data_IF_290817502602
#
_entry.id   IF_290817502602
#
_cell.length_a   1.000
_cell.length_b   1.000
_cell.length_c   1.000
_cell.angle_alpha   90.00
_cell.angle_beta   90.00
_cell.angle_gamma   90.00
#
_symmetry.space_group_name_H-M   'P 1'
#
loop_
_entity.id
_entity.type
_entity.pdbx_description
1 polymer ?
#
# COMPACT_ATOMS: atom_id res chain seq x y z
N UNK A 1 -0.54 -24.61 2.50
CA UNK A 1 -0.48 -25.90 1.91
C UNK A 1 0.84 -26.25 1.45
N UNK A 2 1.52 -27.18 2.15
CA UNK A 2 2.75 -27.78 1.80
C UNK A 2 3.35 -27.51 0.45
N UNK A 3 3.04 -27.86 -0.83
CA UNK A 3 3.14 -27.60 -1.87
C UNK A 3 3.41 -26.43 -2.35
N UNK A 4 2.77 -25.68 -1.91
CA UNK A 4 3.08 -24.07 -2.07
C UNK A 4 4.18 -23.49 -1.36
N UNK A 5 4.34 -24.14 -0.11
CA UNK A 5 5.11 -23.68 0.38
C UNK A 5 6.66 -24.30 0.01
N UNK A 6 6.54 -25.32 -0.65
CA UNK A 6 7.87 -25.78 -1.03
C UNK A 6 8.41 -25.27 -2.42
N UNK A 7 7.01 -24.79 -3.42
CA UNK A 7 7.79 -24.03 -4.73
C UNK A 7 7.98 -22.91 -4.17
N UNK A 8 7.39 -22.33 -2.80
CA UNK A 8 7.99 -20.79 -2.72
C UNK A 8 8.91 -20.62 -2.31
N UNK A 9 10.05 -22.07 -1.77
CA UNK A 9 11.61 -21.96 -1.60
C UNK A 9 11.93 -22.11 -2.19
N UNK A 10 11.49 -23.29 -3.75
CA UNK A 10 12.29 -23.09 -4.57
C UNK A 10 12.27 -22.53 -5.81
N UNK A 11 11.49 -21.28 -5.39
CA UNK A 11 11.25 -20.07 -6.72
C UNK A 11 12.22 -19.05 -5.62
N UNK A 12 11.78 -18.98 -4.23
CA UNK A 12 12.75 -18.15 -3.89
C UNK A 12 14.84 -18.52 -3.85
N UNK A 13 14.96 -19.53 -3.97
CA UNK A 13 16.35 -20.00 -4.55
C UNK A 13 16.69 -19.83 -5.78
N UNK A 14 15.64 -19.75 -7.12
CA UNK A 14 16.06 -19.36 -8.23
C UNK A 14 16.02 -17.70 -8.27
N UNK A 15 15.25 -17.06 -7.48
CA UNK A 15 15.40 -15.29 -7.69
C UNK A 15 15.94 -14.66 -7.03
N UNK A 16 17.12 -15.74 -6.34
CA UNK A 16 18.44 -15.30 -5.83
C UNK A 16 19.30 -13.76 -6.26
N UNK A 17 18.59 -14.09 -7.85
CA UNK A 17 19.85 -13.41 -8.88
C UNK A 17 19.03 -12.57 -9.68
N UNK A 18 19.18 -11.30 -9.68
CA UNK A 18 18.28 -10.11 -10.34
C UNK A 18 18.62 -10.70 -11.44
N UNK A 19 17.58 -10.51 -12.60
CA UNK A 19 17.58 -10.20 -13.62
C UNK A 19 17.62 -8.98 -14.26
N UNK A 20 17.03 -8.22 -14.01
CA UNK A 20 17.10 -6.31 -13.95
C UNK A 20 18.17 -5.96 -12.90
N UNK A 21 18.91 -4.50 -13.90
CA UNK A 21 19.53 -4.12 -12.54
C UNK A 21 18.99 -3.00 -12.13
N UNK A 22 18.51 -2.29 -13.18
CA UNK A 22 17.88 -0.99 -12.96
C UNK A 22 17.08 -0.56 -13.54
N UNK A 23 16.02 0.48 -13.23
CA UNK A 23 14.40 0.37 -14.01
C UNK A 23 14.46 2.27 -13.99
N UNK A 24 14.41 2.84 -15.14
CA UNK A 24 13.89 3.90 -14.98
C UNK A 24 12.20 4.13 -15.35
N UNK A 25 11.99 4.91 -14.83
CA UNK A 25 10.01 5.28 -14.69
C UNK A 25 10.27 6.74 -14.31
N UNK A 26 9.65 7.35 -15.35
CA UNK A 26 9.29 8.73 -15.28
C UNK A 26 10.54 10.06 -14.73
N UNK A 27 11.57 10.26 -14.62
CA UNK A 27 12.28 10.67 -14.39
C UNK A 27 13.63 10.32 -13.22
N UNK A 28 13.14 9.42 -13.07
CA UNK A 28 13.77 8.24 -11.77
C UNK A 28 14.63 7.19 -12.68
N UNK A 29 15.81 6.98 -11.83
CA UNK A 29 17.03 5.49 -12.40
C UNK A 29 16.44 4.90 -10.56
N UNK A 30 16.07 3.44 -10.67
CA UNK A 30 15.70 3.26 -9.49
C UNK A 30 16.62 2.00 -9.85
N UNK A 31 17.30 1.03 -8.45
CA UNK A 31 18.05 0.03 -8.70
C UNK A 31 16.76 -1.77 -8.49
N UNK A 32 17.01 -2.17 -8.78
CA UNK A 32 16.02 -3.23 -8.39
C UNK A 32 16.49 -4.36 -6.95
N UNK A 33 15.68 -4.65 -6.39
CA UNK A 33 16.12 -4.96 -5.60
C UNK A 33 15.86 -6.88 -5.51
N UNK A 34 14.93 -7.24 -6.12
CA UNK A 34 14.16 -8.50 -6.29
C UNK A 34 14.48 -9.06 -8.24
N UNK A 35 14.71 -10.38 -8.12
CA UNK A 35 14.22 -10.71 -9.50
C UNK A 35 12.66 -10.42 -9.73
N UNK A 36 12.28 -10.37 -10.93
CA UNK A 36 10.79 -10.09 -11.35
C UNK A 36 10.82 -10.86 -12.79
N UNK A 37 9.81 -11.67 -12.79
CA UNK A 37 9.66 -12.76 -14.02
C UNK A 37 9.10 -12.09 -15.21
N UNK A 38 9.51 -10.77 -15.81
CA UNK A 38 10.00 -10.20 -16.96
C UNK A 38 9.63 -11.92 -18.38
N UNK A 39 9.23 -11.31 -19.33
CA UNK A 39 9.42 -12.25 -20.14
C UNK A 39 10.48 -12.32 -20.88
N UNK A 40 11.25 -13.70 -21.31
CA UNK A 40 12.32 -13.87 -21.24
C UNK A 40 13.58 -13.63 -22.42
N UNK A 41 12.87 -12.32 -23.07
CA UNK A 41 13.66 -11.51 -23.90
C UNK A 41 13.73 -10.12 -23.02
N UNK A 42 13.80 -9.95 -22.20
CA UNK A 42 14.00 -8.89 -20.78
C UNK A 42 14.72 -9.36 -19.64
N UNK A 43 14.98 -10.87 -20.10
CA UNK A 43 16.47 -11.16 -18.83
C UNK A 43 17.72 -10.63 -19.07
N UNK A 44 18.14 -10.72 -18.00
CA UNK A 44 19.75 -10.08 -17.75
C UNK A 44 19.74 -8.45 -18.43
N UNK A 45 18.99 -7.94 -18.19
CA UNK A 45 18.68 -6.64 -18.70
C UNK A 45 19.84 -5.40 -17.51
N UNK A 46 20.58 -4.55 -17.74
CA UNK A 46 21.02 -3.62 -17.17
C UNK A 46 19.94 -2.14 -16.52
N UNK A 47 19.75 -2.72 -17.63
CA UNK A 47 18.34 -1.08 -17.72
C UNK A 47 16.97 -1.58 -17.88
N UNK A 48 15.82 -1.07 -17.70
CA UNK A 48 14.03 -1.67 -18.07
C UNK A 48 13.85 0.02 -18.26
N UNK A 49 13.03 0.31 -19.68
CA UNK A 49 12.51 1.30 -18.99
C UNK A 49 11.25 1.20 -19.11
N UNK A 50 10.60 2.56 -18.44
CA UNK A 50 9.02 1.77 -18.16
C UNK A 50 8.30 3.27 -18.31
N UNK A 51 7.28 3.32 -19.24
CA UNK A 51 6.16 4.25 -19.30
C UNK A 51 5.50 4.27 -18.45
N UNK A 52 5.69 5.87 -17.39
CA UNK A 52 5.12 6.28 -16.31
C UNK A 52 3.86 6.16 -16.02
N UNK A 53 3.03 6.12 -17.22
CA UNK A 53 1.39 6.30 -17.48
C UNK A 53 1.04 4.96 -18.10
N UNK A 54 0.87 3.81 -18.83
CA UNK A 54 0.78 3.04 -19.26
C UNK A 54 1.53 1.92 -18.73
N UNK A 55 2.48 2.15 -18.40
CA UNK A 55 3.48 0.37 -17.71
C UNK A 55 4.12 0.00 -18.49
N UNK A 56 4.16 0.01 -19.94
CA UNK A 56 5.04 -0.70 -20.99
C UNK A 56 6.01 -0.45 -20.78
N UNK A 57 6.94 -1.57 -20.68
CA UNK A 57 8.44 -1.92 -20.41
C UNK A 57 9.24 -2.28 -21.73
N UNK A 58 10.41 -1.14 -21.89
CA UNK A 58 10.83 -1.24 -23.14
C UNK A 58 12.66 -2.05 -22.83
N UNK A 59 12.93 -2.27 -23.43
CA UNK A 59 15.00 -3.03 -23.52
C UNK A 59 15.38 -1.81 -24.06
N UNK A 60 15.36 -0.36 -24.74
CA UNK A 60 16.20 -0.18 -25.19
C UNK A 60 15.33 1.84 -25.48
N UNK A 61 16.30 2.86 -24.93
CA UNK A 61 16.18 4.00 -24.87
C UNK A 61 15.59 4.52 -26.34
N UNK A 62 15.86 4.18 -27.16
CA UNK A 62 15.03 4.38 -28.50
C UNK A 62 13.36 4.50 -28.48
N UNK A 63 13.11 3.37 -28.46
CA UNK A 63 12.01 2.37 -28.34
C UNK A 63 10.92 3.10 -27.09
N UNK A 64 11.83 3.70 -26.05
CA UNK A 64 11.34 4.21 -24.58
C UNK A 64 11.32 5.51 -25.09
N UNK A 65 11.70 6.60 -25.55
CA UNK A 65 11.83 7.75 -26.23
C UNK A 65 10.37 7.67 -27.64
N UNK A 66 10.77 6.82 -28.36
CA UNK A 66 9.94 6.94 -29.42
C UNK A 66 8.23 6.85 -28.89
N UNK A 67 8.48 5.97 -27.82
CA UNK A 67 6.96 5.66 -26.86
C UNK A 67 6.27 6.88 -26.36
N UNK A 68 7.53 7.38 -25.37
CA UNK A 68 7.21 8.62 -24.90
C UNK A 68 6.47 10.11 -26.04
N UNK A 69 6.93 9.92 -27.12
CA UNK A 69 6.27 10.83 -27.99
C UNK A 69 5.02 10.26 -28.68
N UNK A 70 4.82 9.62 -28.51
CA UNK A 70 3.31 8.97 -29.16
C UNK A 70 2.41 8.19 -27.80
N UNK A 71 2.62 7.40 -26.52
CA UNK A 71 1.58 7.57 -25.99
C UNK A 71 1.10 9.07 -25.25
N UNK A 72 -0.42 8.68 -25.50
CA UNK A 72 -1.89 9.45 -24.92
C UNK A 72 -2.18 9.34 -23.95
N UNK A 73 -1.54 8.19 -23.44
CA UNK A 73 -2.17 7.89 -21.48
C UNK A 73 -1.56 9.22 -21.09
N UNK A 74 -2.06 9.59 -19.49
CA UNK A 74 -1.69 10.22 -19.22
C UNK A 74 -2.09 9.69 -17.46
N UNK A 75 -2.60 8.83 -17.31
CA UNK A 75 -3.45 8.84 -16.03
C UNK A 75 -3.20 6.90 -15.67
N UNK A 76 -3.42 6.60 -14.79
CA UNK A 76 -3.97 4.91 -14.49
C UNK A 76 -5.33 4.73 -14.92
N UNK A 77 -5.54 3.58 -16.14
CA UNK A 77 -6.53 2.94 -16.04
C UNK A 77 -7.64 2.99 -15.14
N UNK A 78 -9.07 3.05 -15.03
CA UNK A 78 -9.73 2.52 -13.95
C UNK A 78 -10.64 4.03 -13.84
N UNK A 79 -11.47 4.01 -12.37
CA UNK A 79 -12.00 4.77 -11.79
C UNK A 79 -10.99 5.91 -10.65
N UNK A 80 -11.46 6.97 -11.13
CA UNK A 80 -10.77 8.01 -9.76
C UNK A 80 -11.53 7.89 -8.51
N UNK A 81 -11.15 7.59 -7.49
CA UNK A 81 -11.82 7.18 -6.11
C UNK A 81 -10.87 8.21 -4.85
N UNK A 82 -10.35 8.67 -5.23
CA UNK A 82 -9.80 9.78 -4.27
C UNK A 82 -9.12 10.88 -5.22
N UNK A 83 -8.93 12.15 -4.79
CA UNK A 83 -8.77 13.88 -5.16
C UNK A 83 -8.58 14.63 -3.89
N UNK A 84 -7.41 15.19 -3.95
CA UNK A 84 -7.17 15.84 -2.33
C UNK A 84 -5.55 16.99 -3.26
N UNK A 85 -6.28 17.89 -2.99
CA UNK A 85 -5.41 19.88 -3.31
C UNK A 85 -4.19 19.49 -2.57
N UNK A 86 -2.75 19.41 -3.07
CA UNK A 86 -1.65 19.92 -2.16
C UNK A 86 -0.82 21.33 -3.01
N UNK A 87 -1.84 22.31 -2.06
CA UNK A 87 -1.41 23.54 -1.90
C UNK A 87 0.09 23.50 -1.87
N UNK A 88 0.89 22.80 -0.92
CA UNK A 88 2.42 23.43 -0.69
C UNK A 88 2.86 22.21 -1.08
N UNK A 89 2.91 21.11 -2.09
CA UNK A 89 3.88 20.47 -2.90
C UNK A 89 4.40 21.32 -4.15
N UNK A 90 5.57 21.03 -4.52
CA UNK A 90 6.31 22.22 -5.45
C UNK A 90 6.15 20.81 -6.95
N UNK A 91 5.95 20.12 -6.63
CA UNK A 91 5.73 18.63 -7.91
C UNK A 91 4.30 18.21 -8.22
N UNK A 92 3.59 18.62 -7.47
CA UNK A 92 2.32 18.21 -7.53
C UNK A 92 1.02 18.81 -7.29
N UNK A 93 0.31 19.74 -7.94
CA UNK A 93 -1.35 20.27 -7.66
C UNK A 93 -2.26 19.05 -7.19
N UNK A 94 -2.34 17.89 -7.27
CA UNK A 94 -2.91 16.99 -6.37
C UNK A 94 -2.09 15.56 -5.91
N UNK A 95 -3.17 15.06 -5.20
CA UNK A 95 -2.94 13.70 -4.94
C UNK A 95 -4.37 12.65 -5.55
N UNK A 96 -3.92 12.00 -6.20
CA UNK A 96 -5.28 10.78 -6.58
C UNK A 96 -4.84 9.80 -6.58
N UNK A 97 -5.98 8.47 -6.56
CA UNK A 97 -6.43 7.17 -6.43
C UNK A 97 -7.24 7.00 -7.36
N UNK A 98 -6.41 5.98 -8.33
CA UNK A 98 -7.21 5.09 -9.29
C UNK A 98 -7.76 3.84 -8.50
N UNK A 99 -8.77 3.47 -8.88
CA UNK A 99 -9.52 1.95 -8.50
C UNK A 99 -9.33 1.09 -9.91
N UNK A 100 -8.67 0.34 -9.74
CA UNK A 100 -8.95 -0.30 -11.31
C UNK A 100 -9.34 -1.76 -10.77
N UNK A 101 -10.08 -2.78 -11.89
CA UNK A 101 -10.45 -3.99 -11.23
C UNK A 101 -9.40 -4.54 -12.59
N UNK A 102 -8.76 -5.58 -11.92
CA UNK A 102 -7.63 -6.51 -12.70
C UNK A 102 -8.57 -7.46 -13.79
N UNK A 103 -10.04 -7.62 -13.61
CA UNK A 103 -10.41 -8.39 -14.75
C UNK A 103 -10.50 -7.01 -16.14
N UNK A 104 -10.56 -6.00 -15.77
CA UNK A 104 -10.93 -4.80 -16.72
C UNK A 104 -9.15 -4.35 -17.11
N UNK A 105 -8.79 -3.82 -16.37
CA UNK A 105 -7.63 -3.41 -16.61
C UNK A 105 -6.27 -4.45 -16.69
N UNK A 106 -6.69 -5.10 -17.15
CA UNK A 106 -5.97 -6.72 -16.97
C UNK A 106 -4.52 -6.24 -17.35
N UNK A 107 -4.26 -5.83 -18.85
CA UNK A 107 -2.51 -5.66 -19.18
C UNK A 107 -2.00 -4.64 -18.47
N UNK A 108 -2.50 -3.52 -17.86
CA UNK A 108 -2.15 -2.43 -16.74
C UNK A 108 -1.74 -3.45 -15.47
N UNK A 109 -2.72 -4.07 -14.95
CA UNK A 109 -2.16 -4.79 -13.47
C UNK A 109 -1.16 -5.78 -14.00
N UNK A 110 -1.08 -6.79 -14.80
CA UNK A 110 0.12 -7.30 -15.12
C UNK A 110 1.48 -6.96 -15.14
N UNK A 111 1.34 -5.59 -15.64
CA UNK A 111 2.34 -4.96 -15.71
C UNK A 111 2.92 -3.49 -14.37
N UNK A 112 2.13 -3.46 -13.84
CA UNK A 112 2.12 -3.07 -12.36
C UNK A 112 2.95 -4.63 -11.89
N UNK A 113 2.16 -5.65 -11.65
CA UNK A 113 2.67 -6.55 -10.36
C UNK A 113 4.21 -7.16 -11.18
N UNK A 114 4.65 -7.15 -12.32
CA UNK A 114 6.04 -7.33 -12.64
C UNK A 114 7.22 -6.13 -12.27
N UNK A 115 6.56 -4.74 -12.14
CA UNK A 115 7.27 -4.00 -11.87
C UNK A 115 7.53 -3.83 -10.47
N UNK A 116 6.16 -4.05 -9.69
CA UNK A 116 6.23 -4.35 -8.27
C UNK A 116 6.97 -5.26 -7.60
N UNK A 117 7.05 -6.43 -8.46
CA UNK A 117 7.89 -7.86 -8.07
C UNK A 117 9.66 -7.69 -8.29
N UNK A 118 10.39 -6.35 -8.57
CA UNK A 118 11.50 -5.71 -8.33
C UNK A 118 12.05 -5.15 -7.23
N UNK A 119 10.43 -4.99 -6.47
CA UNK A 119 10.97 -4.30 -5.07
C UNK A 119 10.06 -5.13 -3.58
N UNK A 120 9.65 -6.11 -4.22
CA UNK A 120 8.66 -7.20 -3.13
C UNK A 120 9.14 -8.46 -3.57
N UNK A 121 9.61 -8.85 -2.26
CA UNK A 121 10.29 -10.31 -2.16
C UNK A 121 9.27 -11.70 -2.48
N UNK A 122 8.21 -11.28 -1.64
CA UNK A 122 6.98 -12.54 -1.47
C UNK A 122 6.13 -12.54 -2.52
N UNK A 123 5.79 -11.52 -3.76
CA UNK A 123 5.09 -11.20 -4.44
C UNK A 123 4.89 -12.62 -5.74
N UNK A 124 3.82 -13.55 -5.27
CA UNK A 124 3.56 -14.91 -5.95
C UNK A 124 2.89 -14.71 -6.98
N UNK A 125 1.50 -13.92 -7.18
CA UNK A 125 0.87 -13.63 -8.29
C UNK A 125 1.29 -12.18 -9.11
N UNK A 126 1.49 -12.76 -9.86
CA UNK A 126 1.51 -11.49 -11.45
C UNK A 126 1.09 -11.56 -12.40
N UNK A 127 0.21 -12.51 -12.75
CA UNK A 127 -0.37 -13.37 -14.34
C UNK A 127 -1.64 -13.12 -13.82
N UNK A 128 -1.72 -13.80 -12.98
CA UNK A 128 -3.63 -14.00 -12.73
C UNK A 128 -3.48 -12.98 -11.97
N UNK A 129 -4.77 -11.46 -12.07
CA UNK A 129 -4.72 -10.28 -11.86
C UNK A 129 -6.41 -10.19 -11.63
N UNK A 130 -6.94 -11.15 -12.11
CA UNK A 130 -8.34 -11.13 -12.29
C UNK A 130 -9.19 -11.02 -10.40
N UNK A 131 -8.53 -11.85 -10.01
CA UNK A 131 -9.22 -12.09 -8.34
C UNK A 131 -9.16 -10.40 -7.78
N UNK A 132 -8.14 -9.20 -8.07
CA UNK A 132 -7.93 -8.43 -7.83
C UNK A 132 -8.45 -6.85 -7.92
N UNK A 133 -8.53 -6.33 -7.06
CA UNK A 133 -8.13 -4.63 -7.17
C UNK A 133 -7.61 -4.16 -6.71
N UNK A 134 -7.01 -2.68 -8.11
CA UNK A 134 -5.79 -2.24 -7.67
C UNK A 134 -6.00 -0.93 -7.27
N UNK A 135 -5.53 -0.47 -6.55
CA UNK A 135 -5.53 1.09 -6.02
C UNK A 135 -4.37 2.00 -6.00
N UNK A 136 -4.34 2.66 -7.36
CA UNK A 136 -2.92 3.29 -7.84
C UNK A 136 -2.86 4.63 -7.40
N UNK A 137 -1.82 5.22 -6.50
CA UNK A 137 -1.53 6.33 -6.39
C UNK A 137 -1.11 7.40 -7.05
N UNK A 138 -0.84 8.10 -6.94
CA UNK A 138 -0.51 8.96 -8.12
C UNK A 138 -0.66 10.50 -7.41
N UNK A 139 0.96 11.41 -7.76
CA UNK A 139 1.09 12.52 -7.91
C UNK A 139 0.32 13.22 -9.53
N UNK A 140 -0.83 14.63 -9.23
CA UNK A 140 -1.04 14.81 -10.35
C UNK A 140 -0.11 16.04 -10.48
N UNK A 141 0.07 16.64 -11.97
CA UNK A 141 0.85 17.77 -12.30
C UNK A 141 0.21 18.31 -13.60
N UNK A 142 0.65 19.75 -14.26
CA UNK A 142 -0.27 19.92 -15.42
C UNK A 142 0.04 18.84 -16.57
N UNK A 143 1.25 17.94 -16.69
CA UNK A 143 1.53 16.70 -17.67
C UNK A 143 0.48 15.44 -17.48
N UNK A 144 -0.19 15.66 -16.03
CA UNK A 144 -0.78 13.85 -15.57
C UNK A 144 -0.30 13.36 -14.27
N UNK A 145 -0.92 12.26 -14.18
CA UNK A 145 -1.26 11.42 -13.04
C UNK A 145 0.33 10.46 -13.19
N UNK A 146 1.33 10.76 -12.17
CA UNK A 146 2.59 10.50 -12.27
C UNK A 146 2.36 9.10 -10.75
N UNK A 147 2.48 7.95 -10.99
CA UNK A 147 2.33 7.00 -9.88
C UNK A 147 3.32 7.07 -9.03
N UNK A 148 2.86 6.88 -7.84
CA UNK A 148 3.88 7.21 -6.88
C UNK A 148 3.86 5.31 -5.30
N UNK A 149 3.01 4.69 -6.16
CA UNK A 149 2.89 3.51 -5.47
C UNK A 149 1.63 2.55 -5.20
N UNK A 150 1.23 1.75 -4.85
CA UNK A 150 -0.19 1.04 -5.01
C UNK A 150 -1.00 0.15 -3.65
N UNK A 151 -1.56 -0.77 -3.38
CA UNK A 151 -2.29 -1.61 -3.14
C UNK A 151 -3.00 -2.83 -3.89
N UNK A 152 -3.08 -3.77 -3.37
CA UNK A 152 -3.78 -4.63 -4.04
C UNK A 152 -5.01 -5.15 -3.11
N UNK A 153 -6.56 -5.39 -3.63
CA UNK A 153 -6.99 -6.28 -2.67
C UNK A 153 -7.63 -7.33 -3.02
N UNK A 154 -8.08 -8.67 -2.60
CA UNK A 154 -8.38 -9.65 -2.76
C UNK A 154 -10.26 -8.65 -3.12
N UNK A 155 -11.18 -9.24 -3.96
CA UNK A 155 -12.16 -8.98 -4.04
C UNK A 155 -12.96 -9.64 -3.63
N UNK A 156 -12.39 -10.99 -3.03
CA UNK A 156 -13.25 -11.88 -1.74
C UNK A 156 -11.91 -12.38 -1.38
N UNK A 157 -11.93 -12.12 0.07
CA UNK A 157 -10.68 -11.98 0.97
C UNK A 157 -11.07 -13.26 2.11
N UNK A 158 -11.10 -14.52 2.28
CA UNK A 158 -11.55 -15.64 3.02
C UNK A 158 -11.29 -15.36 4.73
N UNK A 159 -9.96 -14.60 4.75
CA UNK A 159 -9.57 -14.00 5.86
C UNK A 159 -9.86 -12.54 6.56
N UNK A 160 -10.47 -11.98 5.40
CA UNK A 160 -10.87 -10.82 5.94
C UNK A 160 -9.93 -9.76 5.18
N UNK A 161 -8.48 -10.38 4.41
CA UNK A 161 -7.77 -8.98 4.56
C UNK A 161 -7.84 -7.75 3.80
N UNK A 162 -7.73 -6.50 4.29
CA UNK A 162 -8.22 -5.20 3.17
C UNK A 162 -7.27 -4.97 2.18
N UNK A 163 -5.62 -5.63 2.26
CA UNK A 163 -4.68 -5.32 2.12
C UNK A 163 -4.02 -6.44 1.33
N UNK A 164 -3.20 -7.18 0.58
CA UNK A 164 -3.07 -8.04 -0.12
C UNK A 164 -1.28 -7.38 -0.61
N UNK A 165 -0.82 -6.54 -1.40
CA UNK A 165 0.27 -6.39 -1.80
C UNK A 165 0.59 -4.60 -1.49
N UNK A 166 1.50 -3.98 -0.89
CA UNK A 166 1.24 -2.48 -0.88
C UNK A 166 2.95 -2.20 -1.02
N UNK A 167 3.25 -1.13 -2.15
CA UNK A 167 4.27 -0.61 -2.80
C UNK A 167 4.25 0.28 -3.03
N UNK A 168 5.16 1.54 -1.92
CA UNK A 168 5.56 2.78 -2.57
C UNK A 168 6.97 2.52 -3.72
N UNK A 169 7.12 3.04 -4.54
CA UNK A 169 8.43 3.53 -5.10
C UNK A 169 9.52 4.10 -4.86
N UNK A 170 10.49 3.66 -4.70
CA UNK A 170 12.08 3.57 -3.84
C UNK A 170 12.04 5.93 -3.85
N UNK A 171 11.41 6.25 -4.79
CA UNK A 171 11.99 7.72 -5.21
C UNK A 171 10.57 8.44 -4.01
N UNK A 172 9.49 7.51 -3.54
CA UNK A 172 8.35 8.17 -2.63
C UNK A 172 8.48 7.88 -1.60
N UNK A 173 9.61 6.71 -1.15
CA UNK A 173 9.20 6.71 0.69
C UNK A 173 10.26 8.00 1.19
N UNK A 174 9.42 6.83 2.62
CA UNK A 174 10.18 7.84 3.85
C UNK A 174 9.07 9.52 3.41
N UNK A 175 8.06 9.58 2.11
CA UNK A 175 7.49 10.89 2.03
C UNK A 175 6.01 10.71 3.03
N UNK A 176 5.92 9.86 3.51
CA UNK A 176 4.46 9.85 4.12
C UNK A 176 3.43 8.86 3.21
N UNK A 177 3.68 8.49 1.92
CA UNK A 177 2.58 7.63 1.13
C UNK A 177 2.13 6.34 1.37
N UNK A 178 3.42 6.14 1.84
CA UNK A 178 2.86 4.56 2.51
C UNK A 178 2.18 4.79 3.83
N UNK A 179 2.25 5.21 4.86
CA UNK A 179 1.12 5.70 5.45
C UNK A 179 -0.45 5.98 4.86
N UNK A 180 -0.07 6.85 4.07
CA UNK A 180 -1.53 6.93 2.93
C UNK A 180 -2.21 5.81 2.48
N UNK A 181 -1.32 5.56 1.92
CA UNK A 181 -1.90 4.11 1.43
C UNK A 181 -2.81 3.18 2.63
N UNK A 182 -1.94 3.14 3.47
CA UNK A 182 -2.33 1.94 4.58
C UNK A 182 -3.41 2.74 4.87
N UNK A 183 -3.53 4.13 5.61
CA UNK A 183 -5.06 4.46 5.97
C UNK A 183 -6.04 4.82 4.90
N UNK A 184 -5.90 4.20 3.59
CA UNK A 184 -6.52 4.96 2.69
C UNK A 184 -7.28 3.12 2.94
N UNK A 185 -6.36 1.66 2.81
CA UNK A 185 -7.24 0.22 3.08
C UNK A 185 -8.25 0.53 4.04
N UNK A 186 -7.78 0.82 5.04
CA UNK A 186 -8.96 1.00 6.64
C UNK A 186 -10.05 2.43 6.23
N UNK A 187 -9.72 3.23 5.42
CA UNK A 187 -10.74 4.05 5.39
C UNK A 187 -11.95 3.27 4.26
N UNK A 188 -11.54 2.24 3.19
CA UNK A 188 -12.26 2.02 2.74
C UNK A 188 -13.25 0.42 3.29
N UNK A 189 -12.39 -0.38 4.04
CA UNK A 189 -12.99 -1.49 5.10
C UNK A 189 -13.91 -0.40 6.18
N UNK A 190 -13.68 0.70 6.73
CA UNK A 190 -14.75 1.69 7.22
C UNK A 190 -16.06 1.51 7.15
N UNK A 191 -15.92 1.81 5.14
CA UNK A 191 -17.42 2.16 4.06
C UNK A 191 -17.45 0.60 3.76
N UNK A 192 -17.41 -0.08 4.04
CA UNK A 192 -17.69 -1.68 3.74
C UNK A 192 -18.14 -2.25 5.17
N UNK A 193 -18.50 -1.43 6.33
CA UNK A 193 -18.81 -2.01 7.26
C UNK A 193 -17.80 -3.10 8.18
N UNK A 194 -16.68 -3.06 7.67
CA UNK A 194 -15.90 -4.41 8.10
C UNK A 194 -14.60 -3.86 8.72
N UNK A 195 -14.02 -4.78 9.68
CA UNK A 195 -12.41 -4.83 9.98
C UNK A 195 -11.45 -5.41 8.74
N UNK A 196 -9.81 -4.89 9.01
CA UNK A 196 -9.31 -5.65 8.08
C UNK A 196 -7.75 -5.57 8.70
N UNK A 197 -7.14 -6.46 8.45
CA UNK A 197 -5.63 -6.65 8.31
C UNK A 197 -4.77 -6.97 7.32
N UNK A 198 -3.66 -6.44 6.54
CA UNK A 198 -2.96 -6.86 5.52
C UNK A 198 -2.86 -7.79 5.76
N UNK A 199 -2.48 -8.81 4.35
CA UNK A 199 -2.20 -9.84 4.24
C UNK A 199 -0.88 -10.35 5.09
N UNK A 200 -0.40 -11.72 5.80
CA UNK A 200 0.48 -12.35 6.19
C UNK A 200 1.43 -13.16 5.44
N UNK A 201 2.59 -13.25 5.25
CA UNK A 201 3.56 -12.74 6.19
C UNK A 201 3.71 -11.26 5.63
N UNK A 202 4.06 -9.92 6.32
CA UNK A 202 4.36 -8.73 6.25
C UNK A 202 5.56 -8.72 5.50
N UNK A 203 6.67 -7.81 4.40
CA UNK A 203 8.01 -7.52 4.37
C UNK A 203 8.53 -6.70 5.95
N UNK A 204 9.79 -6.64 5.90
CA UNK A 204 10.43 -5.63 7.38
C UNK A 204 9.71 -4.33 7.13
N UNK A 205 10.12 -3.72 6.01
CA UNK A 205 9.12 -2.56 6.13
C UNK A 205 7.99 -2.24 5.97
N UNK A 206 6.72 -3.39 5.75
CA UNK A 206 5.39 -3.48 5.81
C UNK A 206 5.21 -3.87 7.42
N UNK A 207 5.80 -4.28 8.23
CA UNK A 207 5.47 -4.72 10.15
C UNK A 207 6.23 -2.82 10.66
N UNK A 208 7.13 -2.52 9.68
CA UNK A 208 7.37 -1.09 10.82
C UNK A 208 6.55 -0.03 10.41
N UNK A 209 5.95 -0.01 8.76
CA UNK A 209 5.06 0.97 8.20
C UNK A 209 3.54 0.68 9.51
N UNK A 210 2.99 -0.61 9.24
CA UNK A 210 1.66 -1.06 9.68
C UNK A 210 1.83 -1.07 11.42
N UNK A 211 2.81 -1.26 12.24
CA UNK A 211 3.50 -0.40 13.43
C UNK A 211 3.47 0.62 14.07
N UNK A 212 3.74 1.57 12.95
CA UNK A 212 4.03 2.80 13.32
C UNK A 212 2.59 3.47 13.09
N UNK A 213 1.46 3.14 12.06
CA UNK A 213 0.12 3.74 11.84
C UNK A 213 -1.04 3.51 12.43
N UNK A 214 -0.77 1.79 13.15
CA UNK A 214 -1.76 1.29 13.84
C UNK A 214 -1.66 2.38 15.54
N UNK A 215 -0.21 2.42 16.24
CA UNK A 215 0.10 3.07 17.29
C UNK A 215 -0.09 4.82 17.63
N UNK A 216 -0.22 5.37 15.93
CA UNK A 216 -0.85 6.16 16.12
C UNK A 216 -2.29 7.00 16.07
N UNK A 217 -2.78 5.71 15.28
CA UNK A 217 -4.40 5.73 15.29
C UNK A 217 -4.96 5.18 16.48
N UNK A 218 -4.42 4.41 17.60
CA UNK A 218 -4.59 4.03 18.84
C UNK A 218 -4.91 5.21 19.49
N UNK A 219 -3.38 6.07 19.65
CA UNK A 219 -2.96 6.98 20.38
C UNK A 219 -3.98 8.00 20.41
N UNK A 220 -4.19 8.51 19.09
CA UNK A 220 -4.69 9.53 18.71
C UNK A 220 -6.55 9.22 19.09
N UNK A 221 -7.09 8.04 18.86
CA UNK A 221 -8.61 7.49 19.58
C UNK A 221 -8.38 7.43 20.87
N UNK A 222 -7.93 7.46 21.53
CA UNK A 222 -7.17 7.09 22.97
C UNK A 222 -7.26 8.59 23.62
N UNK A 223 -6.85 9.21 22.95
CA UNK A 223 -6.44 10.52 23.74
C UNK A 223 -7.74 11.60 23.65
N UNK A 224 -8.47 11.56 22.35
CA UNK A 224 -10.13 12.28 21.87
C UNK A 224 -10.95 11.33 23.47
N UNK A 225 -10.62 10.25 23.87
CA UNK A 225 -11.79 9.37 24.51
C UNK A 225 -11.87 10.41 25.57
N UNK A 226 -13.14 10.11 25.81
CA UNK A 226 -13.35 10.75 27.53
C UNK A 226 -12.94 9.87 28.41
N UNK A 227 -12.35 10.30 29.01
CA UNK A 227 -11.73 9.18 30.46
C UNK A 227 -13.30 8.70 31.59
N UNK A 228 -14.25 9.64 31.21
CA UNK A 228 -15.14 8.50 32.43
C UNK A 228 -15.96 7.45 31.89
N UNK A 229 -15.82 7.15 30.08
CA UNK A 229 -16.44 5.97 29.42
C UNK A 229 -15.53 5.28 29.11
N UNK A 230 -16.25 3.66 29.69
CA UNK A 230 -15.72 2.57 29.47
C UNK A 230 -15.30 2.81 27.74
N UNK A 231 -14.14 1.92 27.28
CA UNK A 231 -13.57 1.99 25.92
C UNK A 231 -12.71 0.28 25.98
N UNK A 232 -13.85 -0.54 25.27
CA UNK A 232 -13.30 -1.86 24.80
C UNK A 232 -12.90 -2.13 23.42
N UNK A 233 -12.05 -2.82 23.79
CA UNK A 233 -11.33 -2.97 22.30
C UNK A 233 -12.01 -3.46 21.13
N UNK A 234 -13.91 -3.80 21.21
CA UNK A 234 -14.60 -4.03 20.04
C UNK A 234 -14.84 -2.24 20.22
N UNK A 235 -14.86 -1.47 20.45
CA UNK A 235 -15.44 -0.74 20.15
C UNK A 235 -13.92 0.40 19.62
N UNK A 236 -13.08 -0.01 19.88
CA UNK A 236 -11.60 0.76 18.91
C UNK A 236 -11.78 -0.04 17.82
N UNK A 237 -12.07 -1.40 17.61
CA UNK A 237 -12.24 -1.93 16.01
C UNK A 237 -12.84 -1.99 15.33
N UNK A 238 -14.21 -1.07 16.13
CA UNK A 238 -15.46 -0.73 15.10
C UNK A 238 -15.35 0.98 15.15
N UNK A 239 -14.47 1.78 15.42
CA UNK A 239 -13.97 3.49 15.14
C UNK A 239 -12.67 2.94 14.40
N UNK A 240 -11.73 2.44 14.40
CA UNK A 240 -10.56 2.38 13.60
C UNK A 240 -10.70 1.74 12.46
N UNK A 241 -11.96 0.35 12.17
CA UNK A 241 -11.36 -1.13 11.37
C UNK A 241 -10.37 -1.57 11.17
N UNK A 242 -9.48 -1.39 12.49
CA UNK A 242 -8.46 -2.74 12.72
C UNK A 242 -8.63 -3.92 13.16
N UNK A 243 -8.70 -4.99 12.84
CA UNK A 243 -8.93 -6.10 13.56
C UNK A 243 -8.60 -6.09 15.07
N UNK A 244 -9.14 -7.29 15.67
CA UNK A 244 -9.40 -7.17 17.93
C UNK A 244 -7.37 -7.54 17.61
N UNK A 245 -7.00 -8.57 17.06
CA UNK A 245 -6.08 -9.03 17.39
C UNK A 245 -4.65 -7.98 17.33
N UNK A 246 -4.78 -7.22 16.06
CA UNK A 246 -3.89 -5.76 15.72
C UNK A 246 -4.11 -5.45 16.67
N UNK A 247 -4.60 -4.71 16.99
CA UNK A 247 -5.05 -3.77 18.26
C UNK A 247 -4.75 -4.26 19.88
N UNK A 248 -4.75 -5.36 20.10
CA UNK A 248 -4.38 -6.04 21.50
C UNK A 248 -3.00 -5.79 21.30
N UNK A 249 -2.25 -6.48 19.85
CA UNK A 249 -0.62 -6.63 19.81
C UNK A 249 -0.11 -5.65 20.11
N UNK A 250 -1.37 -4.31 19.77
CA UNK A 250 -0.17 -2.80 19.32
C UNK A 250 -0.41 -2.81 20.58
N UNK A 251 -1.38 -2.47 21.71
CA UNK A 251 -1.66 -2.17 22.90
C UNK A 251 -1.07 -2.67 23.75
N UNK A 252 -0.74 -3.85 23.63
CA UNK A 252 0.50 -5.18 24.80
C UNK A 252 1.99 -4.43 24.44
N UNK A 253 2.19 -3.61 23.06
CA UNK A 253 3.45 -3.35 23.24
C UNK A 253 3.76 -1.89 23.50
N UNK A 254 2.58 -1.47 23.84
CA UNK A 254 2.41 -0.06 24.81
C UNK A 254 2.24 -0.11 25.82
N UNK A 255 2.05 -1.17 26.52
CA UNK A 255 2.03 -1.86 27.93
C UNK A 255 0.53 -1.01 28.44
N UNK A 256 -0.51 -1.08 27.59
CA UNK A 256 -1.75 -0.29 28.06
C UNK A 256 -2.66 -1.19 28.55
N UNK A 257 -2.68 -2.41 28.25
CA UNK A 257 -3.59 -3.68 28.22
C UNK A 257 -3.26 -4.68 29.33
N UNK A 258 -3.74 -4.98 29.98
CA UNK A 258 -3.90 -5.79 30.87
C UNK A 258 -5.11 -7.40 31.31
N UNK A 259 -4.74 -7.77 31.68
CA UNK A 259 -5.76 -9.23 31.75
C UNK A 259 -6.23 -8.84 33.34
N UNK A 260 -7.95 -8.59 33.84
CA UNK A 260 -8.38 -8.71 34.52
C UNK A 260 -9.57 -9.59 34.24
N UNK A 261 -9.84 -10.46 35.29
CA UNK A 261 -11.27 -11.65 35.92
C UNK A 261 -11.69 -12.09 34.01
N UNK A 262 -10.51 -12.55 33.40
CA UNK A 262 -10.20 -12.91 31.75
C UNK A 262 -10.72 -12.16 30.72
N UNK A 263 -10.80 -10.96 31.23
CA UNK A 263 -11.11 -10.06 30.35
C UNK A 263 -10.08 -9.33 30.12
N UNK A 264 -9.65 -8.37 29.05
CA UNK A 264 -8.72 -7.30 28.62
C UNK A 264 -9.21 -6.12 28.77
N UNK A 265 -8.51 -5.79 29.77
CA UNK A 265 -8.83 -4.10 30.20
C UNK A 265 -7.56 -2.97 29.69
N UNK A 266 -8.30 -2.13 28.48
CA UNK A 266 -7.79 -1.00 28.50
C UNK A 266 -7.38 -0.35 29.34
N UNK A 267 -5.99 0.28 29.53
CA UNK A 267 -6.13 1.52 30.83
C UNK A 267 -4.97 2.49 30.17
N UNK A 268 -5.51 3.97 29.89
CA UNK A 268 -4.79 4.84 29.60
C UNK A 268 -3.64 5.50 30.32
N UNK A 269 -2.48 4.90 29.73
CA UNK A 269 -1.16 6.03 30.70
C UNK A 269 -1.08 7.67 29.95
N UNK A 270 -1.23 8.24 30.49
CA UNK A 270 -1.10 10.04 30.05
C UNK A 270 -0.47 10.06 29.87
N UNK A 271 0.99 9.61 30.52
CA UNK A 271 2.13 10.34 30.05
C UNK A 271 2.72 9.77 28.66
N UNK A 272 2.20 8.69 28.27
CA UNK A 272 2.64 8.06 26.65
C UNK A 272 1.83 8.95 25.92
N UNK A 273 0.51 9.45 25.96
CA UNK A 273 -0.21 10.43 25.17
C UNK A 273 0.32 11.57 24.95
N UNK A 274 0.84 12.04 26.33
CA UNK A 274 1.54 13.65 26.17
C UNK A 274 2.57 14.01 25.34
N UNK A 275 3.79 12.57 25.84
CA UNK A 275 5.10 12.59 25.13
C UNK A 275 4.50 12.03 23.51
N UNK A 276 3.30 11.28 23.12
CA UNK A 276 3.05 10.75 21.59
C UNK A 276 2.92 12.83 21.06
N UNK A 277 2.19 13.46 21.64
CA UNK A 277 1.69 14.47 21.17
C UNK A 277 2.45 15.75 21.32
N UNK A 278 3.71 15.54 22.25
CA UNK A 278 4.72 16.82 22.17
C UNK A 278 5.50 16.47 20.89
N UNK A 279 6.12 15.41 20.62
CA UNK A 279 6.66 14.82 19.28
C UNK A 279 5.87 15.97 17.68
N UNK A 280 4.55 15.81 17.88
CA UNK A 280 3.86 16.80 16.75
C UNK A 280 3.89 16.38 15.36
N UNK A 281 3.70 15.00 15.13
CA UNK A 281 4.03 13.98 14.12
C UNK A 281 2.92 14.07 13.58
N UNK A 282 3.20 14.73 12.25
CA UNK A 282 2.41 14.91 10.87
C UNK A 282 1.86 13.66 9.94
N UNK A 283 1.27 13.26 10.13
CA UNK A 283 1.29 11.76 9.17
C UNK A 283 0.32 12.45 7.93
N UNK A 284 0.95 11.78 7.15
CA UNK A 284 -0.10 12.27 5.38
C UNK A 284 -0.91 10.75 5.52
N UNK A 285 -2.23 11.02 5.92
CA UNK A 285 -3.26 9.83 6.22
C UNK A 285 -4.24 10.48 4.84
N UNK A 286 -5.38 9.53 4.70
CA UNK A 286 -6.45 9.29 3.82
C UNK A 286 -7.29 10.56 4.38
N UNK A 287 -8.12 11.38 3.60
CA UNK A 287 -8.83 12.19 3.72
C UNK A 287 -10.61 11.46 3.34
N UNK A 288 -11.06 11.64 4.64
CA UNK A 288 -11.87 10.51 4.39
C UNK A 288 -13.05 11.42 3.09
N UNK A 289 -13.14 12.89 3.43
CA UNK A 289 -14.34 13.78 2.52
C UNK A 289 -13.63 14.21 1.10
N UNK A 290 -12.10 13.63 0.97
CA UNK A 290 -11.48 13.92 -0.23
C UNK A 290 -11.85 11.74 -1.05
N UNK A 291 -12.24 11.33 -0.12
CA UNK A 291 -12.72 9.92 -0.76
C UNK A 291 -14.24 9.83 -1.25
N UNK A 292 -14.19 10.07 -2.71
CA UNK A 292 -15.64 9.36 -3.39
C UNK A 292 -16.01 8.02 -3.77
N UNK A 293 -15.85 7.19 -2.85
CA UNK A 293 -16.38 6.00 -3.52
C UNK A 293 -17.16 5.26 -2.20
N UNK A 294 -17.73 3.69 -3.00
CA UNK A 294 -19.12 3.19 -2.18
C UNK A 294 -17.96 2.15 -2.64
N UNK A 295 -18.73 0.57 -1.37
CA UNK A 295 -18.36 -0.74 -1.80
C UNK A 295 -18.88 -1.43 -3.06
N UNK A 296 -18.54 -1.91 -4.04
CA UNK A 296 -18.93 -2.56 -4.51
C UNK A 296 -20.68 -3.54 -4.24
N UNK A 297 -21.77 -3.71 -4.41
CA UNK A 297 -22.67 -4.31 -4.53
C UNK A 297 -22.71 -5.93 -4.65
#
# INVERSE_FOLDING_TARGET
>A
DPVLAEWEREHEETTKIKNIESLVLGPYVMDAWYYSPFPKNYSNLKTLYVCEYCLTYMRKVSSYKHHRAHCTTRQPPGKRIYHQPLPNDEDASYLDVYELDGQDAKLYCQKLCLLAKLFLDHKTLYYDVTPFYFYVVAKVDDHGSHIVGYFSKEKVSGEGYNLACILTFPPYQKAGFGKFIISLSYELSKRENKTGSPEKPLSDLGKVSYRSYWTHVLLSVLYEHDPQQDLSIADLSLTTGIKQEDILSTLQQLEMIKVWKGQHVVYVKQAVLEEYRALNKRFRLCQPECLEWKPPD
#
